data_IF_860930528547
#
_entry.id   IF_860930528547
#
_cell.length_a   1.000
_cell.length_b   1.000
_cell.length_c   1.000
_cell.angle_alpha   90.00
_cell.angle_beta   90.00
_cell.angle_gamma   90.00
#
_symmetry.space_group_name_H-M   'P 1'
#
loop_
_entity.id
_entity.type
_entity.pdbx_description
1 polymer ?
#
# COMPACT_ATOMS: atom_id res chain seq x y z
N UNK A 1 13.27 12.21 -33.10
CA UNK A 1 13.34 10.24 -33.01
C UNK A 1 12.64 9.66 -31.96
N UNK A 2 13.84 9.68 -30.90
CA UNK A 2 12.86 8.64 -29.46
C UNK A 2 11.11 9.04 -29.66
N UNK A 3 10.76 10.56 -29.68
CA UNK A 3 9.41 10.56 -29.46
C UNK A 3 8.28 9.81 -30.46
N UNK A 4 9.16 10.19 -31.86
CA UNK A 4 8.13 8.92 -32.98
C UNK A 4 7.95 8.16 -33.16
N UNK A 5 8.98 7.19 -32.48
CA UNK A 5 9.13 5.80 -32.24
C UNK A 5 8.11 5.19 -31.07
N UNK A 6 7.89 6.04 -29.95
CA UNK A 6 7.26 6.09 -29.12
C UNK A 6 5.77 6.02 -29.49
N UNK A 7 5.04 7.25 -30.18
CA UNK A 7 3.56 7.15 -30.59
C UNK A 7 3.51 6.05 -31.62
N UNK A 8 4.11 5.45 -32.49
CA UNK A 8 3.96 4.42 -33.65
C UNK A 8 3.78 3.71 -32.58
N UNK A 9 4.57 2.98 -31.65
CA UNK A 9 4.60 2.18 -30.86
C UNK A 9 3.37 1.89 -29.86
N UNK A 10 2.56 3.27 -29.31
CA UNK A 10 1.74 3.16 -28.86
C UNK A 10 0.47 3.02 -29.39
N UNK A 11 0.61 3.54 -30.92
CA UNK A 11 -1.23 3.09 -31.81
C UNK A 11 -0.81 2.11 -32.50
N UNK A 12 0.40 0.76 -32.25
CA UNK A 12 0.34 -0.62 -32.67
C UNK A 12 -0.26 -1.08 -31.31
N UNK A 13 -0.04 -1.10 -30.47
CA UNK A 13 -0.38 -2.04 -29.26
C UNK A 13 -2.11 -1.48 -29.63
N UNK A 14 -2.73 -0.45 -29.35
CA UNK A 14 -3.95 0.00 -29.22
C UNK A 14 -4.74 -1.10 -30.68
N UNK A 15 -3.65 -1.01 -31.88
CA UNK A 15 -4.80 -1.35 -32.96
C UNK A 15 -4.47 -3.32 -33.03
N UNK A 16 -3.59 -3.61 -32.01
CA UNK A 16 -3.64 -4.98 -31.60
C UNK A 16 -4.57 -5.71 -30.53
N UNK A 17 -4.74 -4.55 -29.72
CA UNK A 17 -5.65 -4.87 -28.45
C UNK A 17 -7.41 -4.40 -29.06
N UNK A 18 -7.23 -3.91 -30.41
CA UNK A 18 -8.68 -3.82 -30.55
C UNK A 18 -8.85 -4.97 -31.42
N UNK A 19 -7.85 -5.33 -32.40
CA UNK A 19 -8.22 -6.26 -33.50
C UNK A 19 -8.56 -7.72 -32.25
N UNK A 20 -7.73 -8.09 -31.38
CA UNK A 20 -7.53 -8.89 -30.52
C UNK A 20 -9.14 -9.30 -30.12
N UNK A 21 -9.90 -8.18 -29.19
CA UNK A 21 -10.98 -8.25 -28.76
C UNK A 21 -12.32 -8.44 -30.01
N UNK A 22 -12.53 -7.89 -31.43
CA UNK A 22 -12.89 -8.61 -32.02
C UNK A 22 -12.88 -10.06 -33.11
N UNK A 23 -11.63 -10.43 -33.03
CA UNK A 23 -11.31 -12.03 -32.93
C UNK A 23 -11.72 -12.76 -32.02
N UNK A 24 -11.50 -12.42 -30.60
CA UNK A 24 -12.17 -13.40 -29.80
C UNK A 24 -13.70 -13.76 -29.56
N UNK A 25 -14.64 -12.51 -30.17
CA UNK A 25 -15.60 -12.22 -30.54
C UNK A 25 -16.53 -13.19 -31.95
N UNK A 26 -15.47 -13.39 -32.69
CA UNK A 26 -15.53 -14.10 -33.81
C UNK A 26 -15.63 -15.72 -33.59
N UNK A 27 -14.55 -16.28 -32.81
CA UNK A 27 -14.40 -17.23 -32.99
C UNK A 27 -14.97 -17.87 -31.66
N UNK A 28 -16.06 -17.88 -31.30
CA UNK A 28 -16.75 -18.96 -30.68
C UNK A 28 -17.47 -20.38 -31.23
N UNK A 29 -16.79 -20.83 -31.88
CA UNK A 29 -16.79 -21.90 -32.49
C UNK A 29 -15.49 -22.66 -33.17
N UNK A 30 -13.98 -22.32 -32.69
CA UNK A 30 -12.81 -22.83 -32.40
C UNK A 30 -12.06 -23.06 -31.40
N UNK A 31 -12.27 -24.59 -31.38
CA UNK A 31 -11.37 -25.14 -30.07
C UNK A 31 -10.46 -24.68 -29.75
N UNK A 32 -9.80 -23.69 -28.95
CA UNK A 32 -8.68 -22.76 -28.49
C UNK A 32 -7.49 -23.99 -27.92
N UNK A 33 -6.52 -24.60 -28.33
CA UNK A 33 -5.85 -25.05 -27.74
C UNK A 33 -5.13 -24.81 -27.05
N UNK A 34 -5.25 -25.21 -25.72
CA UNK A 34 -4.72 -25.29 -24.47
C UNK A 34 -3.17 -25.20 -24.60
N UNK A 35 -2.36 -23.74 -24.45
CA UNK A 35 -1.03 -24.33 -24.37
C UNK A 35 -0.35 -24.23 -22.75
N UNK A 36 0.72 -25.69 -23.11
CA UNK A 36 1.47 -25.81 -21.69
C UNK A 36 2.37 -24.75 -21.64
N UNK A 37 2.70 -24.13 -20.67
CA UNK A 37 4.09 -23.52 -20.41
C UNK A 37 4.59 -23.76 -19.48
N UNK A 38 6.30 -23.63 -19.92
CA UNK A 38 7.09 -23.33 -18.57
C UNK A 38 7.19 -22.14 -17.65
N UNK A 39 6.96 -22.58 -16.41
CA UNK A 39 7.38 -21.36 -15.40
C UNK A 39 8.74 -21.23 -15.46
N UNK A 40 9.13 -20.03 -15.42
CA UNK A 40 10.84 -19.32 -15.39
C UNK A 40 10.60 -18.74 -13.72
N UNK A 41 10.35 -19.68 -13.03
CA UNK A 41 10.45 -19.78 -11.64
C UNK A 41 11.93 -18.63 -11.02
N UNK A 42 12.82 -18.27 -11.68
CA UNK A 42 13.52 -17.71 -10.95
C UNK A 42 13.26 -15.70 -11.43
N UNK A 43 12.46 -15.55 -12.24
CA UNK A 43 11.51 -14.45 -12.75
C UNK A 43 10.73 -13.71 -10.99
N UNK A 44 10.45 -14.91 -10.60
CA UNK A 44 9.58 -14.53 -9.32
C UNK A 44 10.23 -14.06 -7.86
N UNK A 45 11.46 -14.89 -7.99
CA UNK A 45 12.78 -14.90 -7.00
C UNK A 45 13.17 -12.67 -7.28
N UNK A 46 13.61 -12.84 -8.45
CA UNK A 46 14.07 -11.56 -8.77
C UNK A 46 12.88 -10.31 -8.57
N UNK A 47 11.82 -9.86 -8.57
CA UNK A 47 10.53 -9.77 -8.48
C UNK A 47 10.10 -9.50 -7.73
N UNK A 48 9.97 -10.41 -6.49
CA UNK A 48 9.43 -10.30 -5.35
C UNK A 48 10.17 -9.44 -4.18
N UNK A 49 12.06 -9.53 -4.18
CA UNK A 49 12.62 -8.56 -3.46
C UNK A 49 12.84 -7.63 -4.37
N UNK A 50 12.88 -7.02 -5.42
CA UNK A 50 13.86 -6.04 -6.02
C UNK A 50 12.30 -5.16 -6.56
N UNK A 51 11.08 -5.69 -6.33
CA UNK A 51 9.59 -4.71 -7.21
C UNK A 51 8.51 -4.56 -5.93
N UNK A 52 7.88 -3.31 -6.57
CA UNK A 52 6.90 -3.34 -5.78
C UNK A 52 5.53 -2.98 -6.66
N UNK A 53 3.97 -2.69 -6.23
CA UNK A 53 3.12 -1.79 -6.89
C UNK A 53 2.73 -1.20 -6.47
N UNK A 54 2.32 -0.02 -6.61
CA UNK A 54 1.86 0.80 -6.10
C UNK A 54 0.16 2.02 -6.46
N UNK A 55 -0.38 2.41 -5.73
CA UNK A 55 -1.39 3.19 -6.24
C UNK A 55 -1.22 4.12 -5.55
N UNK A 56 -1.84 5.19 -6.25
CA UNK A 56 -2.55 6.76 -5.88
C UNK A 56 -3.57 6.79 -5.27
N UNK A 57 -4.16 6.69 -3.60
CA UNK A 57 -5.42 6.40 -3.60
C UNK A 57 -6.16 8.21 -3.29
N UNK A 58 -7.15 8.03 -3.50
CA UNK A 58 -7.87 9.07 -3.55
C UNK A 58 -7.76 10.47 -4.55
N UNK A 59 -7.01 10.54 -5.25
CA UNK A 59 -6.91 11.18 -6.29
C UNK A 59 -6.48 10.84 -7.74
N UNK A 60 -6.94 10.91 -8.43
CA UNK A 60 -7.48 9.94 -9.59
C UNK A 60 -6.54 11.02 -10.89
N UNK A 61 -6.33 12.08 -10.39
CA UNK A 61 -5.93 12.91 -12.01
C UNK A 61 -4.51 13.13 -11.48
N UNK A 62 -3.47 12.85 -10.46
CA UNK A 62 -2.87 13.38 -10.37
C UNK A 62 -1.35 12.26 -11.15
N UNK A 63 -0.68 13.37 -12.02
CA UNK A 63 0.30 13.09 -13.57
C UNK A 63 1.07 11.92 -12.64
N UNK A 64 1.69 10.92 -13.66
CA UNK A 64 2.61 9.57 -13.44
C UNK A 64 4.25 10.71 -13.40
N UNK A 65 4.23 11.65 -14.34
CA UNK A 65 5.40 12.44 -14.10
C UNK A 65 5.63 13.25 -12.50
N UNK A 66 4.59 13.63 -11.83
CA UNK A 66 4.48 14.63 -10.75
C UNK A 66 4.89 13.31 -9.70
N UNK A 67 4.25 12.52 -9.81
CA UNK A 67 4.78 10.39 -8.45
C UNK A 67 6.25 11.19 -9.20
N UNK A 68 6.59 10.51 -10.34
CA UNK A 68 7.54 10.11 -10.44
C UNK A 68 9.08 11.37 -9.79
N UNK A 69 8.57 12.61 -10.16
CA UNK A 69 9.68 14.13 -9.70
C UNK A 69 9.89 14.03 -8.16
N UNK A 70 8.21 13.54 -7.48
CA UNK A 70 8.56 13.72 -5.96
C UNK A 70 9.40 12.75 -5.39
N UNK A 71 8.69 11.42 -6.04
CA UNK A 71 9.76 10.45 -5.67
C UNK A 71 11.02 10.06 -5.50
N UNK A 72 11.20 10.57 -6.92
CA UNK A 72 13.25 10.76 -7.41
C UNK A 72 13.99 11.47 -5.97
N UNK A 73 12.92 12.61 -5.15
CA UNK A 73 13.54 13.25 -4.25
C UNK A 73 13.53 12.55 -3.02
N UNK A 74 12.62 11.75 -3.11
CA UNK A 74 12.32 11.11 -1.51
C UNK A 74 13.43 9.79 -1.55
N UNK A 75 13.50 8.95 -2.46
CA UNK A 75 14.00 8.32 -2.60
C UNK A 75 15.41 8.16 -3.72
N UNK A 76 16.19 9.62 -3.71
CA UNK A 76 17.18 9.77 -4.00
C UNK A 76 18.79 9.12 -3.49
N UNK A 77 18.72 7.76 -2.21
CA UNK A 77 19.37 7.32 -1.55
C UNK A 77 19.57 5.79 -1.76
N UNK A 78 18.23 5.26 -2.85
CA UNK A 78 18.11 4.06 -2.44
C UNK A 78 18.51 3.12 -3.64
N UNK A 79 20.03 3.93 -4.25
CA UNK A 79 19.97 3.29 -5.48
C UNK A 79 19.55 4.07 -6.89
N UNK A 80 19.58 2.80 -7.63
CA UNK A 80 18.93 3.02 -9.10
C UNK A 80 17.47 2.55 -8.98
N UNK A 81 16.23 3.30 -9.46
CA UNK A 81 14.70 2.56 -9.47
C UNK A 81 14.22 3.04 -10.70
N UNK A 82 13.64 2.25 -10.94
CA UNK A 82 12.43 3.15 -12.27
C UNK A 82 11.01 2.66 -11.93
N UNK A 83 10.19 3.40 -12.68
CA UNK A 83 8.70 3.53 -12.61
C UNK A 83 8.17 3.01 -13.81
N UNK A 84 7.12 2.20 -14.20
CA UNK A 84 6.34 1.74 -15.24
C UNK A 84 4.46 1.85 -14.39
N UNK A 85 4.17 2.52 -15.43
CA UNK A 85 2.53 2.11 -15.96
C UNK A 85 1.94 0.42 -15.71
N UNK A 86 1.49 0.20 -14.78
CA UNK A 86 1.50 -1.20 -15.11
C UNK A 86 -0.19 -1.48 -15.02
N UNK A 87 -0.79 -0.57 -15.36
CA UNK A 87 -2.31 -0.49 -15.51
C UNK A 87 -3.16 0.93 -14.43
N UNK A 88 -3.99 1.68 -15.41
CA UNK A 88 -4.82 2.35 -14.71
C UNK A 88 -5.20 2.68 -13.71
N UNK A 89 -4.36 3.73 -12.67
CA UNK A 89 -3.73 4.19 -11.89
C UNK A 89 -2.91 3.33 -10.73
N UNK A 90 -2.00 1.97 -11.71
CA UNK A 90 -1.56 1.60 -10.88
C UNK A 90 -0.46 1.37 -11.67
N UNK A 91 1.19 1.79 -10.83
CA UNK A 91 2.38 2.01 -10.97
C UNK A 91 3.36 0.97 -10.13
N UNK A 92 4.16 0.21 -11.07
CA UNK A 92 5.09 -0.73 -10.73
C UNK A 92 6.59 0.02 -10.18
N UNK A 93 7.22 -0.34 -9.59
CA UNK A 93 8.74 0.37 -8.97
C UNK A 93 9.79 -1.03 -8.99
N UNK A 94 10.69 -0.69 -9.84
CA UNK A 94 11.68 -1.46 -9.36
C UNK A 94 13.39 -0.86 -9.16
N UNK A 95 13.68 -2.16 -8.38
CA UNK A 95 15.15 -1.01 -7.96
C UNK A 95 15.83 -2.52 -8.16
N UNK A 96 17.53 -1.77 -8.28
CA UNK A 96 18.32 -2.34 -8.81
C UNK A 96 19.03 -3.47 -7.24
N UNK A 97 18.32 -2.87 -6.16
CA UNK A 97 18.65 -3.49 -4.96
C UNK A 97 18.00 -4.02 -4.53
N UNK A 98 18.21 -5.14 -3.26
CA UNK A 98 17.03 -5.79 -2.82
C UNK A 98 16.67 -4.80 -1.06
N UNK A 99 17.79 -3.88 -0.83
CA UNK A 99 17.91 -3.05 0.35
C UNK A 99 17.28 -1.81 -0.02
N UNK A 100 17.03 -1.35 -1.43
CA UNK A 100 15.98 -0.37 -1.86
C UNK A 100 14.80 -0.77 -1.71
N UNK A 101 14.25 -1.76 -2.44
CA UNK A 101 12.57 -2.03 -2.29
C UNK A 101 12.58 -2.54 -1.17
N UNK A 102 13.06 -3.18 0.21
CA UNK A 102 12.51 -3.76 1.33
C UNK A 102 12.49 -2.44 1.94
N UNK A 103 13.54 -1.16 2.21
CA UNK A 103 13.55 -0.12 2.84
C UNK A 103 11.98 0.82 2.42
N UNK A 104 11.90 0.89 0.95
CA UNK A 104 10.61 1.55 0.72
C UNK A 104 9.76 0.85 1.37
N UNK A 105 9.54 -0.49 1.85
CA UNK A 105 8.47 -1.71 2.17
C UNK A 105 8.34 -1.37 3.36
N UNK A 106 9.56 -0.69 4.12
CA UNK A 106 9.55 -0.93 5.90
C UNK A 106 8.87 0.22 5.93
N UNK A 107 9.33 1.49 5.19
CA UNK A 107 8.86 3.04 5.40
C UNK A 107 7.43 3.42 5.69
N UNK A 108 6.64 2.69 4.74
CA UNK A 108 4.65 3.43 5.21
C UNK A 108 4.42 3.95 6.42
N UNK A 109 3.56 4.91 5.68
CA UNK A 109 3.14 4.94 4.22
C UNK A 109 3.70 6.01 3.86
N UNK A 110 3.71 5.97 2.22
CA UNK A 110 4.40 6.99 1.30
C UNK A 110 2.83 7.99 0.97
N UNK A 111 3.84 9.19 1.34
CA UNK A 111 2.67 10.48 0.85
C UNK A 111 3.50 11.28 -0.43
N UNK A 112 2.96 11.24 -1.60
CA UNK A 112 2.98 12.04 -2.95
C UNK A 112 2.29 13.51 -2.70
N UNK A 113 2.55 14.27 -2.41
CA UNK A 113 1.65 15.89 -2.22
C UNK A 113 0.95 15.66 -1.05
N UNK A 114 0.86 15.02 -0.04
CA UNK A 114 -0.57 14.82 0.99
C UNK A 114 -1.24 14.01 0.72
N UNK A 115 -0.52 13.23 -0.72
CA UNK A 115 -2.08 11.90 -0.81
C UNK A 115 -1.44 10.54 -0.92
N UNK A 116 -2.08 9.56 -0.10
CA UNK A 116 -1.44 8.16 -0.02
C UNK A 116 -0.73 7.34 -1.58
N UNK A 117 0.26 6.69 -1.60
CA UNK A 117 0.68 5.86 -2.28
C UNK A 117 0.85 5.06 -1.35
N UNK A 118 -0.36 3.82 -2.24
CA UNK A 118 -0.12 2.63 -1.15
C UNK A 118 0.22 1.61 -1.68
N UNK A 119 1.36 1.07 -0.95
CA UNK A 119 2.45 0.22 -1.86
C UNK A 119 2.02 -1.05 -1.19
N UNK A 120 2.30 -2.09 -2.12
CA UNK A 120 2.74 -3.94 -1.62
C UNK A 120 3.35 -4.29 -2.82
N UNK A 121 3.54 -5.57 -1.90
CA UNK A 121 4.35 -6.20 -2.52
C UNK A 121 4.04 -6.98 -3.93
N UNK A 122 5.01 -7.23 -4.73
CA UNK A 122 5.03 -7.26 -6.50
C UNK A 122 3.98 -8.90 -6.22
N UNK A 123 3.05 -9.28 -6.97
CA UNK A 123 2.46 -10.01 -6.54
C UNK A 123 2.42 -11.52 -7.56
N UNK A 124 3.57 -12.61 -6.87
CA UNK A 124 3.88 -13.08 -7.45
C UNK A 124 3.20 -14.53 -8.19
N UNK A 125 2.04 -15.00 -7.32
CA UNK A 125 1.31 -15.86 -8.27
C UNK A 125 0.35 -15.15 -9.19
N UNK A 126 0.50 -13.89 -9.67
CA UNK A 126 -0.83 -13.13 -10.28
C UNK A 126 -0.29 -11.71 -11.27
N UNK A 127 -1.21 -11.54 -12.22
CA UNK A 127 -0.46 -10.55 -12.74
C UNK A 127 -1.01 -9.06 -11.59
N UNK A 128 0.33 -8.02 -11.87
CA UNK A 128 -0.05 -6.64 -11.70
C UNK A 128 -2.11 -6.48 -11.12
N UNK A 129 -2.45 -6.86 -12.15
CA UNK A 129 -4.09 -6.46 -12.29
C UNK A 129 -5.02 -7.11 -11.26
N UNK A 130 -4.39 -8.44 -10.37
CA UNK A 130 -5.00 -9.02 -9.20
C UNK A 130 -4.70 -8.30 -7.80
N UNK A 131 -3.49 -7.55 -7.94
CA UNK A 131 -3.06 -6.44 -6.54
C UNK A 131 -4.13 -4.96 -6.29
N UNK A 132 -4.71 -5.77 -4.94
CA UNK A 132 -5.21 -4.92 -4.07
C UNK A 132 -5.19 -3.59 -3.27
N UNK A 133 -5.68 -2.54 -2.98
CA UNK A 133 -5.23 -1.59 -2.09
C UNK A 133 -6.08 -1.11 -1.20
N UNK A 134 -7.13 -1.71 -1.26
CA UNK A 134 -7.98 -1.61 0.23
C UNK A 134 -7.53 -1.95 1.44
N UNK A 135 -6.77 -2.17 1.72
CA UNK A 135 -5.51 -2.32 2.79
C UNK A 135 -4.35 -1.62 2.69
N UNK A 136 -4.28 -0.46 4.37
CA UNK A 136 -2.99 0.57 3.85
C UNK A 136 -2.00 0.16 5.22
N UNK A 137 -0.72 0.26 5.20
CA UNK A 137 -0.28 0.15 6.56
C UNK A 137 0.60 1.47 7.20
N UNK A 138 0.44 1.26 8.30
CA UNK A 138 0.36 2.79 9.18
C UNK A 138 1.07 2.26 10.26
N UNK A 139 1.67 2.73 11.18
CA UNK A 139 2.16 2.82 12.78
C UNK A 139 1.09 3.44 13.40
N UNK A 140 0.71 2.91 14.28
CA UNK A 140 -0.65 3.61 15.16
C UNK A 140 0.00 3.60 16.69
N UNK A 141 -0.18 4.54 17.40
CA UNK A 141 0.03 4.99 18.59
C UNK A 141 -1.37 4.69 19.46
N UNK A 142 -1.64 4.06 20.63
CA UNK A 142 -2.18 3.79 21.55
C UNK A 142 -1.83 4.72 22.95
N UNK A 143 -2.82 5.84 23.29
CA UNK A 143 -2.27 6.87 23.92
C UNK A 143 -3.07 6.31 25.37
N UNK A 144 -2.60 7.18 26.72
CA UNK A 144 -3.81 7.36 27.68
C UNK A 144 -4.44 5.58 28.23
N UNK A 145 -3.49 4.83 27.99
CA UNK A 145 -3.37 3.43 28.26
C UNK A 145 -2.89 3.79 29.86
N UNK A 146 -3.32 2.96 31.29
CA UNK A 146 -2.91 3.19 32.36
C UNK A 146 -1.50 2.16 32.12
N UNK A 147 -0.70 2.59 33.16
CA UNK A 147 0.69 1.64 33.06
C UNK A 147 0.40 0.17 33.21
N UNK A 148 -0.46 -0.31 33.75
CA UNK A 148 -0.39 -2.08 33.76
C UNK A 148 -1.04 -2.10 32.62
N UNK A 149 -1.16 -1.82 31.98
CA UNK A 149 -2.09 -2.39 30.48
C UNK A 149 -1.08 -1.49 29.21
N UNK A 150 0.64 -1.63 29.48
CA UNK A 150 1.26 -1.01 28.50
C UNK A 150 1.85 -2.37 28.27
N UNK A 151 1.27 -3.45 27.42
CA UNK A 151 2.00 -4.51 27.25
C UNK A 151 1.81 -5.20 25.83
N UNK A 152 3.08 -5.78 25.17
CA UNK A 152 2.84 -6.35 23.97
C UNK A 152 1.40 -7.33 23.85
N UNK A 153 0.89 -7.63 24.51
CA UNK A 153 -0.25 -8.70 24.51
C UNK A 153 -1.42 -7.48 24.59
N UNK A 154 -1.60 -6.83 25.19
CA UNK A 154 -2.74 -5.49 25.04
C UNK A 154 -2.45 -4.82 23.36
N UNK A 155 -1.33 -4.29 23.08
CA UNK A 155 -0.81 -4.18 21.96
C UNK A 155 -1.78 -5.01 21.02
N UNK A 156 -1.46 -6.08 20.91
CA UNK A 156 -2.51 -7.14 19.80
C UNK A 156 -3.46 -7.49 20.37
N UNK A 157 -4.25 -7.24 21.58
CA UNK A 157 -6.01 -7.35 21.67
C UNK A 157 -6.57 -5.63 21.03
N UNK A 158 -5.50 -4.68 21.24
CA UNK A 158 -6.19 -3.24 21.11
C UNK A 158 -6.73 -3.31 19.61
N UNK A 159 -5.09 -3.74 19.12
CA UNK A 159 -4.42 -3.59 17.59
C UNK A 159 -5.81 -4.04 16.27
N UNK A 160 -6.61 -5.24 17.28
CA UNK A 160 -7.85 -6.41 16.47
C UNK A 160 -8.91 -4.78 16.30
N UNK A 161 -9.30 -3.85 17.22
CA UNK A 161 -10.38 -2.88 17.11
C UNK A 161 -9.95 -1.83 15.55
N UNK A 162 -8.89 -1.89 15.04
CA UNK A 162 -8.66 -0.95 14.03
C UNK A 162 -8.07 -1.10 12.94
N UNK A 163 -7.77 -2.46 13.21
CA UNK A 163 -6.93 -3.46 11.66
C UNK A 163 -6.51 -4.66 11.91
N UNK A 164 -5.52 -4.78 10.98
CA UNK A 164 -4.61 -6.31 11.07
C UNK A 164 -3.31 -5.88 12.01
N UNK A 165 -2.93 -6.32 12.75
CA UNK A 165 -1.90 -6.47 14.03
C UNK A 165 -0.16 -6.94 13.00
N UNK A 166 0.19 -6.15 12.39
CA UNK A 166 1.78 -6.76 11.50
C UNK A 166 2.71 -7.30 13.05
N UNK A 167 3.39 -6.09 13.75
CA UNK A 167 4.07 -6.26 14.87
C UNK A 167 4.26 -5.06 15.06
N UNK A 168 4.88 -5.14 16.71
CA UNK A 168 5.25 -4.06 17.83
C UNK A 168 7.07 -3.68 17.51
N UNK A 169 7.10 -2.50 18.04
CA UNK A 169 8.61 -2.63 18.15
C UNK A 169 8.93 -1.81 19.53
N UNK A 170 8.45 -3.07 20.12
CA UNK A 170 8.56 -2.86 21.71
C UNK A 170 10.13 -3.56 22.01
N UNK A 171 10.90 -2.73 22.76
CA UNK A 171 11.76 -3.13 23.14
C UNK A 171 12.55 -4.11 24.70
N UNK A 172 11.94 -3.41 25.50
CA UNK A 172 11.99 -3.39 26.96
C UNK A 172 10.66 -2.56 28.03
N UNK A 173 10.30 -3.55 29.43
CA UNK A 173 9.21 -2.82 29.66
C UNK A 173 9.11 -1.11 30.20
N UNK A 174 10.79 -0.93 30.32
CA UNK A 174 11.14 0.04 30.97
C UNK A 174 11.15 1.25 29.74
N UNK A 175 11.04 1.00 28.58
CA UNK A 175 11.20 2.18 27.66
C UNK A 175 9.59 2.14 27.01
N UNK A 176 8.87 0.85 26.91
CA UNK A 176 7.40 1.74 26.97
C UNK A 176 7.02 2.28 28.18
N UNK A 177 7.08 1.98 29.61
CA UNK A 177 6.47 3.03 30.62
C UNK A 177 7.39 4.14 30.84
N UNK A 178 8.41 4.51 30.20
CA UNK A 178 9.19 5.56 29.55
C UNK A 178 8.04 6.56 28.05
N UNK A 179 7.99 5.29 27.67
CA UNK A 179 7.29 6.11 26.25
C UNK A 179 5.76 6.40 26.76
N UNK A 180 4.98 5.90 27.64
CA UNK A 180 3.87 5.60 28.23
C UNK A 180 2.92 5.68 27.24
N UNK A 181 2.97 4.80 25.84
CA UNK A 181 1.98 4.61 24.47
C UNK A 181 3.25 2.92 24.00
N UNK A 182 1.80 2.57 23.40
CA UNK A 182 1.88 1.09 22.69
C UNK A 182 1.75 1.79 21.67
N UNK A 183 2.76 0.84 20.59
CA UNK A 183 3.07 1.38 19.23
C UNK A 183 3.24 0.35 18.41
N UNK A 184 2.47 -0.03 17.28
CA UNK A 184 2.46 -0.90 16.11
C UNK A 184 2.41 -0.60 14.69
N UNK A 185 2.42 -1.32 13.91
CA UNK A 185 2.13 -1.33 13.01
C UNK A 185 1.20 -2.19 12.39
N UNK A 186 0.22 -1.77 11.88
CA UNK A 186 -1.50 -2.21 11.64
C UNK A 186 -1.74 -2.07 9.93
N UNK A 187 -2.16 -2.86 9.35
CA UNK A 187 -2.84 -2.80 8.24
C UNK A 187 -4.45 -2.52 8.44
N UNK A 188 -4.57 -1.30 7.74
CA UNK A 188 -5.94 -0.90 8.00
C UNK A 188 -6.57 -0.52 6.81
N UNK A 189 -7.91 -1.06 6.97
CA UNK A 189 -9.01 -0.96 5.52
C UNK A 189 -9.20 0.39 5.41
N UNK A 190 -9.29 1.18 4.44
CA UNK A 190 -9.04 2.64 3.96
C UNK A 190 -10.19 2.99 3.67
N UNK A 191 -10.82 1.44 3.06
CA UNK A 191 -12.76 1.55 2.55
C UNK A 191 -13.42 1.76 3.49
N UNK A 192 -12.96 1.49 4.98
CA UNK A 192 -13.96 1.63 6.32
C UNK A 192 -13.43 3.06 7.16
N UNK A 193 -14.54 3.99 8.21
CA UNK A 193 -14.62 4.39 8.64
C UNK A 193 -12.91 4.41 9.59
N UNK A 194 -12.23 5.25 9.88
CA UNK A 194 -10.75 5.00 10.56
C UNK A 194 -11.32 4.90 12.40
N UNK A 195 -10.86 3.98 12.67
CA UNK A 195 -11.21 3.60 14.44
C UNK A 195 -10.28 4.76 15.00
N UNK A 196 -10.81 6.49 15.72
CA UNK A 196 -10.16 6.97 16.31
C UNK A 196 -9.79 6.71 18.01
N UNK A 197 -10.62 5.25 18.50
CA UNK A 197 -10.37 5.02 19.73
C UNK A 197 -11.03 4.13 20.32
N UNK A 198 -11.04 3.80 21.81
CA UNK A 198 -11.97 3.31 22.34
C UNK A 198 -12.29 3.31 24.50
N UNK A 199 -12.97 2.97 24.29
CA UNK A 199 -12.99 3.04 26.21
C UNK A 199 -12.98 1.78 26.48
N UNK A 200 -11.86 1.62 27.82
CA UNK A 200 -12.29 0.49 28.65
C UNK A 200 -12.75 1.00 30.16
N UNK A 201 -12.93 -0.15 30.67
CA UNK A 201 -13.64 -0.05 32.53
C UNK A 201 -12.67 -0.86 33.36
N UNK A 202 -11.40 -0.41 33.75
CA UNK A 202 -11.13 -1.52 34.57
C UNK A 202 -11.57 -1.49 35.67
N UNK A 203 -11.91 -2.80 36.63
CA UNK A 203 -11.91 -3.02 37.79
C UNK A 203 -11.95 -1.84 38.49
N UNK A 204 -13.13 -1.46 38.97
CA UNK A 204 -13.52 -0.35 40.50
C UNK A 204 -12.80 1.13 39.89
N UNK A 205 -12.87 1.19 38.69
CA UNK A 205 -12.47 2.55 38.29
C UNK A 205 -13.55 3.21 36.95
N UNK A 206 -13.22 4.26 36.84
CA UNK A 206 -13.91 5.19 35.93
C UNK A 206 -13.52 4.69 34.36
N UNK A 207 -14.38 5.08 33.19
CA UNK A 207 -14.02 4.93 31.70
C UNK A 207 -13.09 5.50 31.60
N UNK A 208 -11.83 4.67 30.69
CA UNK A 208 -11.16 5.44 30.89
C UNK A 208 -10.56 5.80 28.36
N UNK A 209 -10.89 6.85 27.64
CA UNK A 209 -10.97 7.06 26.78
C UNK A 209 -9.33 6.87 26.30
N UNK A 210 -9.07 5.54 25.51
CA UNK A 210 -8.10 5.14 24.75
C UNK A 210 -7.88 5.66 23.43
N UNK A 211 -7.10 6.93 23.23
CA UNK A 211 -7.19 7.63 21.90
C UNK A 211 -6.11 6.39 21.19
N UNK A 212 -6.36 6.26 20.07
CA UNK A 212 -5.52 5.94 18.84
C UNK A 212 -5.03 7.49 17.69
N UNK A 213 -3.18 7.06 17.54
CA UNK A 213 -2.96 8.20 16.72
C UNK A 213 -1.83 7.61 15.57
N UNK A 214 -2.73 7.93 14.48
CA UNK A 214 -1.97 7.14 13.14
C UNK A 214 -1.01 8.38 12.53
N UNK A 215 0.09 7.74 12.54
CA UNK A 215 1.63 8.76 11.77
C UNK A 215 1.09 8.66 10.32
N UNK A 216 1.48 9.50 9.92
CA UNK A 216 1.73 10.19 8.64
C UNK A 216 0.39 9.85 7.72
N UNK A 217 -0.97 9.94 8.47
CA UNK A 217 -2.36 9.82 7.90
C UNK A 217 -2.22 11.43 6.84
N UNK A 218 -2.96 9.94 5.79
CA UNK A 218 -3.22 11.09 4.50
C UNK A 218 -4.22 12.08 4.88
N UNK A 219 -5.01 12.32 3.71
CA UNK A 219 -6.42 13.55 4.31
C UNK A 219 -7.53 12.05 4.29
N UNK A 220 -8.01 12.91 5.43
CA UNK A 220 -9.65 11.92 5.80
C UNK A 220 -11.01 12.74 6.04
N UNK A 221 -11.45 11.86 5.15
CA UNK A 221 -12.90 12.46 4.52
C UNK A 221 -13.61 12.48 6.55
N UNK A 222 -13.85 13.84 6.59
CA UNK A 222 -14.60 14.27 7.86
C UNK A 222 -16.21 13.81 7.63
N UNK A 223 -16.81 13.29 6.50
CA UNK A 223 -18.16 13.01 6.58
C UNK A 223 -18.41 11.48 6.63
N UNK A 224 -17.28 10.71 6.18
CA UNK A 224 -17.56 9.57 5.31
C UNK A 224 -16.71 8.74 6.65
N UNK A 225 -15.87 9.66 7.28
CA UNK A 225 -14.41 9.08 8.35
C UNK A 225 -13.63 8.13 7.40
N UNK A 226 -13.33 8.02 5.89
CA UNK A 226 -12.52 7.18 5.26
C UNK A 226 -11.33 8.11 5.01
N UNK A 227 -9.92 6.83 4.73
CA UNK A 227 -8.79 7.52 4.19
C UNK A 227 -9.07 7.39 2.86
N UNK A 228 -8.27 8.37 2.29
CA UNK A 228 -8.33 9.05 0.96
C UNK A 228 -9.61 8.96 -0.09
N UNK A 229 -10.77 8.94 0.53
CA UNK A 229 -11.95 9.40 -0.16
C UNK A 229 -12.21 10.74 -0.52
N UNK A 230 -12.20 10.90 -1.94
CA UNK A 230 -12.56 12.21 -2.08
C UNK A 230 -14.15 12.09 -2.38
N UNK A 231 -15.27 13.03 -1.59
CA UNK A 231 -16.09 13.22 -1.90
C UNK A 231 -16.44 13.75 -2.95
N UNK A 232 -17.36 13.22 -4.09
CA UNK A 232 -17.62 13.46 -5.45
C UNK A 232 -18.71 15.12 -4.93
N UNK A 233 -18.41 15.71 -4.16
CA UNK A 233 -19.54 16.97 -4.49
C UNK A 233 -20.41 17.11 -5.97
#
# INVERSE_FOLDING_TARGET
MEKEVQVSLDVLVDVVDKASGKLLERDSAMEMEMLELFEDITLEDIVSNKACVGKIMGCKDMPNSVVKKRLMGIWRNLGVWRMKKCREGVLGFFFDTEVGCSFVMDKYPWLVNGVLLNLKPWPLEGEVRMAEFEVARYWVQFHDLPTRFLSGDNTTIIAKKAGEFVKTNEKSKFELVRRGYLRCWLDVWITHPLVVGFFIKPDGKEETWIQFKYEKLPYLCFNCRRLAHIEKM
#
